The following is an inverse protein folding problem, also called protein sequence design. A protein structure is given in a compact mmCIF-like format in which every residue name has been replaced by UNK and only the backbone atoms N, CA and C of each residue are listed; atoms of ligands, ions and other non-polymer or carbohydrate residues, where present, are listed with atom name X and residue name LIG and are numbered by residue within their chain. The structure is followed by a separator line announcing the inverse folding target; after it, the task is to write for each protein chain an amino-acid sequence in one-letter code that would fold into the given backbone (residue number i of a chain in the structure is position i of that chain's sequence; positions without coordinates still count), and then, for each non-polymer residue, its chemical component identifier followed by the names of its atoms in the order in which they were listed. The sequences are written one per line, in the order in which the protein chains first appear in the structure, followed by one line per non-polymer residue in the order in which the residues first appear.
data_IF_609279586190
#
_entry.id   IF_609279586190
#
_cell.length_a   1.000
_cell.length_b   1.000
_cell.length_c   1.000
_cell.angle_alpha   90.00
_cell.angle_beta   90.00
_cell.angle_gamma   90.00
#
_symmetry.space_group_name_H-M   'P 1'
#
loop_
_entity.id
_entity.type
_entity.pdbx_description
1 polymer ?
#
# COMPACT_ATOMS: atom_id res chain seq x y z
N UNK A 1 28.90 -15.93 -26.64
CA UNK A 1 28.18 -15.74 -25.06
C UNK A 1 29.90 -15.11 -24.32
N UNK A 2 31.22 -15.89 -24.36
CA UNK A 2 32.21 -15.74 -23.73
C UNK A 2 32.74 -14.22 -24.12
N UNK A 3 32.51 -13.88 -24.78
CA UNK A 3 33.19 -12.48 -25.12
C UNK A 3 33.13 -11.37 -24.42
N UNK A 4 32.06 -11.01 -23.89
CA UNK A 4 31.16 -9.77 -22.80
C UNK A 4 31.95 -9.06 -21.61
N UNK A 5 32.50 -10.73 -21.26
CA UNK A 5 33.31 -9.97 -19.76
C UNK A 5 34.31 -9.64 -19.59
N UNK A 6 35.31 -9.46 -20.64
CA UNK A 6 36.78 -9.29 -20.95
C UNK A 6 36.90 -8.19 -21.63
N UNK A 7 36.03 -6.73 -20.96
CA UNK A 7 36.52 -5.95 -21.67
C UNK A 7 37.18 -4.85 -20.68
N UNK A 8 37.49 -5.48 -19.28
CA UNK A 8 38.38 -4.62 -17.90
C UNK A 8 39.70 -5.51 -17.40
N UNK A 9 40.54 -4.76 -17.36
CA UNK A 9 42.11 -5.66 -16.80
C UNK A 9 41.67 -6.53 -15.41
N UNK A 10 41.79 -7.82 -15.14
CA UNK A 10 41.28 -8.73 -14.21
C UNK A 10 42.47 -8.45 -13.35
N UNK A 11 42.38 -8.60 -12.11
CA UNK A 11 43.56 -8.28 -10.97
C UNK A 11 44.32 -9.54 -10.93
N UNK A 12 45.60 -9.25 -10.71
CA UNK A 12 46.31 -10.08 -11.00
C UNK A 12 46.35 -12.07 -10.70
N UNK A 13 45.32 -11.85 -9.18
CA UNK A 13 44.75 -13.43 -8.99
C UNK A 13 43.99 -13.94 -9.61
N UNK A 14 43.26 -12.93 -10.35
CA UNK A 14 42.13 -13.40 -11.04
C UNK A 14 42.25 -14.00 -11.84
N UNK A 15 43.56 -13.42 -12.81
CA UNK A 15 44.11 -13.91 -14.06
C UNK A 15 44.66 -15.19 -14.09
N UNK A 16 45.43 -15.68 -13.08
CA UNK A 16 45.90 -16.98 -12.81
C UNK A 16 44.57 -18.28 -12.81
N UNK A 17 43.71 -17.84 -11.83
CA UNK A 17 42.64 -18.55 -11.78
C UNK A 17 41.94 -18.76 -13.25
N UNK A 18 41.41 -18.08 -13.93
CA UNK A 18 40.89 -18.12 -15.17
C UNK A 18 41.68 -19.15 -16.64
N UNK A 19 43.05 -18.62 -16.47
CA UNK A 19 44.07 -19.51 -17.21
C UNK A 19 43.57 -21.25 -16.61
N UNK A 20 43.88 -21.49 -15.60
CA UNK A 20 43.81 -22.82 -15.51
C UNK A 20 42.89 -23.30 -15.70
N UNK A 21 41.74 -22.87 -15.42
CA UNK A 21 39.76 -23.55 -15.74
C UNK A 21 40.15 -23.09 -17.63
N UNK A 22 40.54 -22.22 -18.14
CA UNK A 22 40.38 -22.62 -19.67
C UNK A 22 41.91 -23.39 -20.02
N UNK A 23 42.97 -24.04 -19.20
CA UNK A 23 42.90 -24.93 -19.43
C UNK A 23 42.24 -26.62 -19.22
N UNK A 24 41.76 -26.46 -18.22
CA UNK A 24 41.20 -27.47 -17.39
C UNK A 24 39.61 -28.02 -18.69
N UNK A 25 39.44 -26.91 -18.85
CA UNK A 25 38.17 -26.69 -20.06
C UNK A 25 38.93 -27.26 -21.11
N UNK A 26 39.65 -26.94 -21.79
CA UNK A 26 40.46 -27.23 -23.41
C UNK A 26 40.70 -28.91 -23.09
N UNK A 27 40.95 -29.10 -21.87
CA UNK A 27 41.54 -30.73 -21.70
C UNK A 27 40.52 -31.93 -21.48
N UNK A 28 38.75 -31.22 -21.47
CA UNK A 28 37.62 -31.52 -21.36
C UNK A 28 37.30 -32.63 -22.46
N UNK A 29 36.09 -33.89 -22.40
CA UNK A 29 35.89 -34.51 -23.95
C UNK A 29 34.31 -33.55 -23.93
N UNK A 30 34.02 -33.95 -25.13
CA UNK A 30 32.86 -33.01 -25.22
C UNK A 30 31.54 -33.47 -24.70
N UNK A 31 31.78 -34.72 -24.06
CA UNK A 31 30.32 -35.01 -22.81
C UNK A 31 30.82 -34.63 -21.87
N UNK A 32 32.15 -34.71 -21.34
CA UNK A 32 32.49 -33.53 -19.76
C UNK A 32 32.27 -32.15 -20.18
N UNK A 33 32.13 -31.43 -21.55
CA UNK A 33 31.73 -29.88 -21.79
C UNK A 33 30.45 -29.74 -21.51
N UNK A 34 29.66 -30.76 -22.36
CA UNK A 34 27.99 -30.62 -22.09
C UNK A 34 27.68 -30.44 -21.08
N UNK A 35 27.82 -31.40 -20.02
CA UNK A 35 27.54 -31.75 -18.77
C UNK A 35 28.19 -30.23 -17.58
N UNK A 36 29.61 -29.84 -17.76
CA UNK A 36 29.86 -28.78 -17.47
C UNK A 36 28.99 -27.77 -18.24
N UNK A 37 28.47 -27.71 -19.36
CA UNK A 37 28.00 -26.25 -19.49
C UNK A 37 26.35 -26.54 -19.08
N UNK A 38 25.60 -27.63 -18.92
CA UNK A 38 24.67 -27.84 -18.31
C UNK A 38 24.61 -27.19 -16.70
N UNK A 39 25.93 -27.68 -15.77
CA UNK A 39 25.72 -26.57 -14.62
C UNK A 39 26.00 -25.83 -14.69
N UNK A 40 26.75 -24.67 -15.79
CA UNK A 40 27.18 -23.27 -15.31
C UNK A 40 25.65 -22.94 -15.86
N UNK A 41 24.78 -23.57 -16.67
CA UNK A 41 23.46 -22.93 -16.80
C UNK A 41 22.40 -22.85 -15.56
N UNK A 42 22.17 -23.74 -14.92
CA UNK A 42 21.53 -24.14 -13.53
C UNK A 42 22.30 -23.17 -12.84
N UNK A 43 23.50 -23.48 -12.10
CA UNK A 43 23.87 -22.00 -11.53
C UNK A 43 23.48 -20.43 -12.23
N UNK A 44 23.56 -20.67 -13.23
CA UNK A 44 23.07 -19.08 -13.64
C UNK A 44 21.79 -18.72 -13.37
N UNK A 45 21.21 -19.95 -13.69
CA UNK A 45 19.85 -19.66 -14.02
C UNK A 45 19.21 -19.74 -11.98
N UNK A 46 19.75 -20.48 -11.52
CA UNK A 46 19.88 -20.59 -9.86
C UNK A 46 20.19 -18.90 -9.08
N UNK A 47 21.10 -18.46 -9.76
CA UNK A 47 21.52 -16.83 -9.18
C UNK A 47 21.08 -15.91 -9.71
N UNK A 48 19.77 -15.85 -11.60
CA UNK A 48 19.02 -14.95 -11.05
C UNK A 48 18.09 -15.17 -10.92
N UNK A 49 17.41 -16.29 -10.23
CA UNK A 49 16.29 -16.52 -9.96
C UNK A 49 16.72 -15.90 -8.32
N UNK A 50 17.43 -15.96 -7.82
CA UNK A 50 17.49 -15.73 -6.02
C UNK A 50 17.82 -14.09 -6.26
N UNK A 51 18.57 -13.33 -7.33
CA UNK A 51 18.71 -12.29 -7.46
C UNK A 51 17.23 -11.57 -7.67
N UNK A 52 16.71 -11.80 -8.90
CA UNK A 52 15.28 -11.87 -8.59
C UNK A 52 14.41 -11.11 -7.26
N UNK A 53 14.18 -12.21 -6.97
CA UNK A 53 13.91 -12.59 -5.60
C UNK A 53 14.14 -12.08 -4.70
N UNK A 54 15.56 -11.22 -4.15
CA UNK A 54 15.88 -10.48 -3.76
C UNK A 54 15.59 -8.66 -3.81
N UNK A 55 15.53 -8.66 -5.03
CA UNK A 55 14.79 -7.63 -5.93
C UNK A 55 13.52 -7.46 -5.29
N UNK A 56 12.65 -8.53 -5.72
CA UNK A 56 11.12 -8.54 -5.14
C UNK A 56 10.81 -8.03 -3.64
N UNK A 57 11.62 -9.11 -2.75
CA UNK A 57 11.70 -8.63 -1.62
C UNK A 57 11.88 -7.31 -1.18
N UNK A 58 12.89 -6.58 -1.99
CA UNK A 58 13.43 -5.16 -1.05
C UNK A 58 12.24 -4.80 -1.40
N UNK A 59 11.75 -4.72 -3.24
CA UNK A 59 10.49 -3.74 -3.55
C UNK A 59 9.50 -3.80 -2.37
N UNK A 60 9.02 -4.71 -1.75
CA UNK A 60 7.51 -4.97 -1.25
C UNK A 60 8.14 -4.69 0.44
N UNK A 61 9.31 -4.46 0.56
CA UNK A 61 9.64 -4.05 1.60
C UNK A 61 9.93 -2.21 2.04
N UNK A 62 10.16 -1.64 0.88
CA UNK A 62 9.86 -0.23 0.17
C UNK A 62 8.58 0.00 0.57
N UNK A 63 7.78 -0.88 -0.48
CA UNK A 63 6.31 -0.40 0.05
C UNK A 63 5.60 -0.77 0.90
N UNK A 64 6.13 -1.50 1.31
CA UNK A 64 5.49 -1.17 3.49
C UNK A 64 6.03 -0.14 3.82
N UNK A 65 7.08 -0.21 3.87
CA UNK A 65 7.80 0.97 4.75
C UNK A 65 6.93 2.07 4.38
N UNK A 66 6.40 2.77 2.83
CA UNK A 66 5.81 3.79 2.02
C UNK A 66 4.03 3.71 2.64
N UNK A 67 3.87 2.77 3.07
CA UNK A 67 2.33 2.04 2.82
C UNK A 67 1.64 2.89 4.11
N UNK A 68 2.26 3.30 4.86
CA UNK A 68 1.52 4.33 6.25
C UNK A 68 1.17 2.83 7.22
N UNK A 69 0.89 1.73 7.03
CA UNK A 69 0.54 0.78 7.68
C UNK A 69 1.53 0.53 9.19
N UNK A 70 0.98 1.26 10.33
CA UNK A 70 1.47 1.21 11.59
C UNK A 70 2.07 -0.14 12.02
N UNK A 71 3.26 -0.28 12.65
CA UNK A 71 3.82 -1.61 13.42
C UNK A 71 2.55 -2.73 14.01
N UNK A 72 1.89 -2.22 14.85
CA UNK A 72 0.98 -2.90 15.35
C UNK A 72 -0.05 -3.93 13.86
N UNK A 73 0.24 -3.38 12.70
CA UNK A 73 -0.88 -3.87 11.92
C UNK A 73 -0.21 -4.39 10.50
N UNK A 74 1.12 -4.37 10.86
CA UNK A 74 2.30 -4.99 9.64
C UNK A 74 2.21 -6.34 9.18
N UNK A 75 0.98 -7.46 9.86
CA UNK A 75 1.78 -8.71 9.46
C UNK A 75 -0.42 -8.87 9.76
N UNK A 76 -1.50 -7.73 9.58
CA UNK A 76 -2.41 -7.87 9.69
C UNK A 76 -2.69 -8.81 8.46
N UNK A 77 -3.78 -9.89 8.48
CA UNK A 77 -4.49 -10.94 7.82
C UNK A 77 -6.04 -10.46 8.09
N UNK A 78 -7.04 -11.09 7.09
CA UNK A 78 -8.25 -11.08 7.24
C UNK A 78 -8.70 -12.38 8.28
N UNK A 79 -7.75 -13.41 7.83
CA UNK A 79 -7.81 -14.81 8.58
C UNK A 79 -7.37 -14.27 10.09
N UNK A 80 -7.02 -13.54 10.92
CA UNK A 80 -6.71 -12.91 12.22
C UNK A 80 -8.27 -12.25 13.07
N UNK A 81 -9.34 -11.89 12.44
CA UNK A 81 -10.56 -11.55 12.44
C UNK A 81 -11.02 -12.54 12.97
N UNK A 82 -12.27 -12.48 13.91
CA UNK A 82 -13.08 -13.35 14.54
C UNK A 82 -14.57 -13.11 13.52
N UNK A 83 -14.94 -13.53 12.86
CA UNK A 83 -15.83 -12.91 12.05
C UNK A 83 -17.60 -13.56 12.61
N UNK A 84 -17.49 -14.33 13.26
CA UNK A 84 -19.02 -14.83 14.46
C UNK A 84 -19.80 -13.24 14.64
N UNK A 85 -20.93 -13.46 13.65
CA UNK A 85 -22.10 -11.97 13.65
C UNK A 85 -21.14 -11.37 12.62
N UNK A 86 -20.65 -11.07 12.12
CA UNK A 86 -19.99 -10.26 11.07
C UNK A 86 -19.93 -10.93 9.77
N UNK A 87 -20.42 -11.61 9.21
CA UNK A 87 -20.86 -12.41 7.83
C UNK A 87 -20.88 -11.31 6.82
N UNK A 88 -21.58 -10.50 6.91
CA UNK A 88 -21.81 -9.21 6.49
C UNK A 88 -20.35 -8.50 5.78
N UNK A 89 -19.71 -8.57 6.71
CA UNK A 89 -18.58 -7.68 7.13
C UNK A 89 -17.45 -8.31 6.37
N UNK A 90 -17.77 -9.44 6.37
CA UNK A 90 -16.30 -11.02 6.41
C UNK A 90 -16.71 -10.75 4.63
N UNK A 91 -18.09 -11.17 4.18
CA UNK A 91 -17.82 -10.95 2.67
C UNK A 91 -17.67 -9.85 1.64
N UNK A 92 -18.25 -8.40 2.52
CA UNK A 92 -17.28 -7.79 2.14
C UNK A 92 -15.51 -7.27 2.06
N UNK A 93 -15.20 -7.53 2.98
CA UNK A 93 -13.65 -7.28 3.38
C UNK A 93 -12.80 -8.13 2.36
N UNK A 94 -13.51 -9.48 2.25
CA UNK A 94 -13.17 -10.41 1.15
C UNK A 94 -13.18 -10.25 -0.18
N UNK A 95 -14.33 -9.51 -0.95
CA UNK A 95 -14.70 -8.93 -1.89
C UNK A 95 -13.67 -7.59 -2.13
N UNK A 96 -13.33 -7.12 -1.13
CA UNK A 96 -12.47 -5.56 -1.05
C UNK A 96 -10.72 -6.28 -1.06
N UNK A 97 -10.56 -7.93 -1.00
CA UNK A 97 -9.63 -7.67 -1.66
C UNK A 97 -9.20 -7.98 -2.90
N UNK A 98 -9.71 -8.05 -3.67
CA UNK A 98 -10.22 -7.62 -5.52
C UNK A 98 -10.60 -6.60 -5.56
N UNK A 99 -11.53 -6.08 -4.99
CA UNK A 99 -11.77 -4.96 -5.59
C UNK A 99 -11.00 -3.27 -5.13
N UNK A 100 -10.11 -3.48 -4.26
CA UNK A 100 -10.13 -2.49 -3.19
C UNK A 100 -10.47 -1.47 -2.78
N UNK A 101 -11.44 -1.61 -2.48
CA UNK A 101 -12.46 -0.71 -2.07
C UNK A 101 -13.53 -1.15 -1.36
N UNK A 102 -13.99 0.05 -0.38
CA UNK A 102 -15.12 -0.83 0.62
C UNK A 102 -15.32 0.52 1.69
N UNK A 103 -16.20 0.54 2.56
CA UNK A 103 -16.36 1.39 3.42
C UNK A 103 -16.82 1.00 4.38
N UNK A 104 -16.44 0.53 5.81
CA UNK A 104 -16.48 0.15 7.16
C UNK A 104 -16.66 0.61 8.19
N UNK A 105 -17.71 0.45 8.78
CA UNK A 105 -18.39 1.52 10.07
C UNK A 105 -18.62 0.31 11.01
N UNK A 106 -18.98 1.03 12.24
CA UNK A 106 -18.67 0.30 13.46
C UNK A 106 -17.83 1.37 14.83
N UNK A 107 -18.69 0.54 16.00
CA UNK A 107 -17.94 0.85 16.98
C UNK A 107 -16.18 0.86 17.26
N UNK A 108 -15.71 1.96 18.39
CA UNK A 108 -13.99 1.53 18.28
C UNK A 108 -14.23 0.01 18.94
N UNK A 109 -12.88 -0.80 18.40
CA UNK A 109 -12.64 -1.61 18.76
C UNK A 109 -12.82 -3.23 17.93
N UNK A 110 -14.13 -2.56 16.70
CA UNK A 110 -14.82 -3.25 15.97
C UNK A 110 -13.50 -4.55 14.97
N UNK A 111 -12.28 -4.07 14.46
CA UNK A 111 -11.78 -4.72 14.07
C UNK A 111 -11.19 -4.01 12.10
N UNK A 112 -11.92 -2.28 12.14
CA UNK A 112 -12.21 -2.13 11.15
C UNK A 112 -11.58 -1.36 10.31
N UNK A 113 -10.03 -0.57 11.36
CA UNK A 113 -8.67 -0.61 10.81
C UNK A 113 -7.92 -1.81 10.42
N UNK A 114 -8.04 -2.87 11.33
CA UNK A 114 -7.01 -4.22 11.05
C UNK A 114 -7.84 -4.59 9.87
N UNK A 115 -9.08 -4.57 9.21
CA UNK A 115 -9.90 -5.29 8.28
C UNK A 115 -9.28 -3.98 6.88
N UNK A 116 -8.97 -2.76 6.99
CA UNK A 116 -8.42 -1.98 5.97
C UNK A 116 -6.85 -1.77 5.90
N UNK A 117 -6.12 -2.58 6.60
CA UNK A 117 -4.56 -2.82 6.52
C UNK A 117 -4.39 -4.36 6.25
N UNK A 118 -5.06 -4.87 6.35
CA UNK A 118 -4.82 -6.19 6.15
C UNK A 118 -5.17 -6.33 4.06
N UNK A 119 -6.05 -5.47 3.64
CA UNK A 119 -6.30 -5.17 2.41
C UNK A 119 -5.13 -4.35 1.88
N UNK A 120 -4.48 -3.70 2.60
CA UNK A 120 -3.66 -2.74 2.18
C UNK A 120 -2.21 -3.56 2.10
N UNK A 121 -2.01 -4.79 2.98
CA UNK A 121 -1.12 -5.37 2.65
C UNK A 121 -0.87 -6.44 2.07
N UNK A 122 -2.18 -7.21 1.82
CA UNK A 122 -2.85 -7.90 0.40
C UNK A 122 -2.45 -7.42 -1.13
N UNK A 123 -2.03 -6.22 -0.73
CA UNK A 123 -2.20 -5.34 -2.27
C UNK A 123 -0.48 -5.23 -2.50
N UNK A 124 0.02 -4.55 -1.69
CA UNK A 124 1.42 -4.86 -0.93
C UNK A 124 1.98 -6.38 -1.38
N UNK A 125 1.60 -7.52 -1.08
CA UNK A 125 1.91 -8.56 -1.47
C UNK A 125 1.98 -9.16 -2.66
N UNK A 126 0.94 -8.48 -3.54
CA UNK A 126 1.07 -8.56 -5.15
C UNK A 126 1.29 -7.63 -5.49
N UNK A 127 2.30 -7.57 -5.22
CA UNK A 127 3.27 -5.72 -5.73
C UNK A 127 2.60 -4.39 -6.21
N UNK A 128 1.82 -3.82 -5.38
CA UNK A 128 0.87 -3.15 -5.90
C UNK A 128 0.98 -1.95 -4.71
N UNK A 129 1.33 -0.72 -5.20
CA UNK A 129 1.01 0.31 -4.62
C UNK A 129 -0.31 0.87 -3.68
N UNK A 130 0.16 0.88 -1.92
CA UNK A 130 -1.10 0.84 -1.58
C UNK A 130 -0.45 1.91 -0.44
N UNK A 131 -1.95 2.76 0.27
CA UNK A 131 -1.29 3.73 1.19
C UNK A 131 -3.08 3.42 1.94
N UNK A 132 -1.80 3.44 3.78
CA UNK A 132 -3.20 3.59 4.58
C UNK A 132 -2.75 5.27 5.05
N UNK A 133 -3.79 5.97 5.60
CA UNK A 133 -3.57 7.43 6.24
C UNK A 133 -4.93 7.46 7.04
N UNK A 134 -4.81 7.85 7.91
CA UNK A 134 -6.15 8.69 9.35
C UNK A 134 -6.21 10.09 8.42
N UNK A 135 -6.96 10.75 8.24
CA UNK A 135 -7.83 11.72 8.04
C UNK A 135 -6.92 12.69 8.79
N UNK A 136 -6.86 12.38 10.34
CA UNK A 136 -5.69 13.70 11.37
C UNK A 136 -4.53 13.48 10.61
N UNK A 137 -3.93 12.50 10.52
CA UNK A 137 -2.60 12.07 10.17
C UNK A 137 -2.42 12.79 8.75
N UNK A 138 -3.00 12.85 7.98
CA UNK A 138 -3.18 13.80 6.61
C UNK A 138 -3.08 15.18 6.74
N UNK A 139 -4.14 15.95 7.38
CA UNK A 139 -4.12 16.72 7.65
C UNK A 139 -2.91 17.76 8.32
N UNK A 140 -2.19 16.91 9.20
CA UNK A 140 -0.83 17.28 10.22
C UNK A 140 -0.01 17.08 9.06
N UNK A 141 0.36 15.75 8.29
CA UNK A 141 1.12 16.20 6.67
C UNK A 141 1.14 17.24 6.12
N UNK A 142 -0.48 17.90 5.79
CA UNK A 142 -0.64 19.05 4.55
C UNK A 142 0.02 19.84 5.44
N UNK A 143 -0.47 20.09 7.24
CA UNK A 143 -0.01 21.63 7.88
C UNK A 143 1.34 21.42 8.40
N UNK A 144 2.50 20.33 7.90
CA UNK A 144 3.33 20.45 8.74
C UNK A 144 4.54 20.70 7.05
N UNK A 145 3.27 20.79 6.25
CA UNK A 145 4.06 20.99 4.75
C UNK A 145 4.17 22.37 4.40
N UNK A 146 3.68 23.39 5.17
CA UNK A 146 3.39 24.47 4.97
C UNK A 146 4.38 25.38 6.09
N UNK A 147 5.14 26.94 6.19
CA UNK A 147 6.09 27.28 7.14
C UNK A 147 5.08 28.56 7.70
N UNK A 148 5.75 29.05 8.45
CA UNK A 148 5.05 29.68 9.38
C UNK A 148 4.26 31.25 8.58
N UNK A 149 4.84 31.45 7.60
CA UNK A 149 3.76 32.34 6.92
C UNK A 149 2.81 31.75 5.52
N UNK A 150 2.40 30.63 5.54
CA UNK A 150 1.72 30.05 4.98
C UNK A 150 1.96 29.81 4.09
N UNK A 151 3.48 29.30 3.59
CA UNK A 151 3.85 28.99 2.42
C UNK A 151 4.26 27.66 2.55
N UNK A 152 4.36 27.07 1.04
CA UNK A 152 4.75 25.43 0.76
C UNK A 152 5.83 25.53 0.87
N UNK A 153 6.37 24.50 1.46
CA UNK A 153 8.10 24.21 1.81
C UNK A 153 8.39 23.98 -0.02
N UNK A 154 9.62 24.09 0.04
CA UNK A 154 9.99 23.84 -1.62
C UNK A 154 10.68 22.20 -1.45
N UNK A 155 10.82 21.68 0.03
CA UNK A 155 11.48 20.65 0.13
C UNK A 155 10.18 19.53 0.47
N UNK A 156 8.82 20.19 0.92
CA UNK A 156 7.56 19.19 1.13
C UNK A 156 6.72 18.74 -0.19
N UNK A 157 6.74 17.20 0.06
CA UNK A 157 6.06 16.04 -0.86
C UNK A 157 4.65 16.95 -0.82
N UNK A 158 4.12 17.00 -2.18
CA UNK A 158 2.56 17.09 -2.32
C UNK A 158 1.75 16.06 -1.55
N UNK A 159 1.50 16.24 -0.64
CA UNK A 159 0.64 15.11 0.21
C UNK A 159 -0.90 15.07 -0.46
N UNK A 160 -1.36 16.01 -0.83
CA UNK A 160 -3.18 15.64 -1.58
C UNK A 160 -2.61 15.22 -2.78
N UNK A 161 -1.54 15.69 -3.49
CA UNK A 161 -1.40 14.83 -5.17
C UNK A 161 -0.88 13.84 -5.01
N UNK A 162 0.34 13.52 -4.08
CA UNK A 162 0.38 12.15 -3.91
C UNK A 162 -0.80 10.90 -3.30
N UNK A 163 -1.44 10.98 -2.24
CA UNK A 163 -2.70 10.39 -2.03
C UNK A 163 -3.67 10.55 -3.22
N UNK A 164 -3.52 11.48 -3.70
CA UNK A 164 -4.19 12.03 -5.02
C UNK A 164 -4.43 10.26 -6.55
N UNK A 165 -2.84 10.48 -6.26
CA UNK A 165 -2.15 9.50 -7.58
C UNK A 165 -2.21 7.95 -6.86
N UNK A 166 -2.00 7.81 -5.53
CA UNK A 166 -2.06 6.59 -5.33
C UNK A 166 -2.83 5.29 -5.53
N UNK A 167 -2.52 4.14 -6.45
CA UNK A 167 -3.24 3.38 -6.57
C UNK A 167 -4.21 2.53 -5.77
N UNK A 168 -4.13 2.57 -4.65
CA UNK A 168 -4.94 2.03 -3.70
C UNK A 168 -4.75 2.99 -2.54
N UNK A 169 -6.34 3.30 -1.93
CA UNK A 169 -5.51 4.46 -0.72
C UNK A 169 -6.99 4.04 0.10
N UNK A 170 -6.75 4.00 1.43
CA UNK A 170 -7.40 3.74 3.01
C UNK A 170 -7.36 5.00 3.46
N UNK A 171 -8.60 5.72 3.55
CA UNK A 171 -8.58 6.56 4.30
C UNK A 171 -9.25 5.78 6.23
N UNK A 172 -8.31 5.93 6.63
CA UNK A 172 -8.79 5.13 8.07
C UNK A 172 -9.40 6.64 9.12
N UNK A 173 -10.13 6.02 9.82
CA UNK A 173 -10.54 6.27 11.06
C UNK A 173 -11.53 8.19 10.64
N UNK A 174 -12.19 7.95 9.75
CA UNK A 174 -12.96 9.19 9.15
C UNK A 174 -14.29 9.48 9.79
N UNK A 175 -13.77 11.14 9.98
CA UNK A 175 -15.20 11.79 11.13
C UNK A 175 -14.57 11.89 12.68
N UNK A 176 -13.06 12.13 12.87
CA UNK A 176 -12.34 12.14 13.87
C UNK A 176 -11.56 13.60 13.94
N UNK A 177 -11.46 14.29 12.50
CA UNK A 177 -11.15 15.34 11.99
C UNK A 177 -12.08 16.66 12.65
N UNK A 178 -11.57 17.45 12.96
CA UNK A 178 -12.47 18.62 13.56
C UNK A 178 -12.43 19.89 11.68
N UNK A 179 -13.95 19.56 11.35
CA UNK A 179 -14.12 20.37 10.02
C UNK A 179 -13.96 21.83 10.64
N UNK A 180 -13.09 22.10 9.69
CA UNK A 180 -13.39 23.54 9.08
C UNK A 180 -13.00 23.45 7.48
N UNK A 181 -13.67 24.83 6.88
CA UNK A 181 -13.32 25.03 5.18
C UNK A 181 -12.13 25.10 5.01
N UNK A 182 -11.46 24.91 5.36
CA UNK A 182 -9.52 24.64 4.73
C UNK A 182 -9.73 23.18 5.15
N UNK A 183 -10.22 22.46 5.95
CA UNK A 183 -10.13 20.56 6.12
C UNK A 183 -11.27 20.02 4.78
N UNK A 184 -12.20 20.95 4.68
CA UNK A 184 -13.05 20.30 3.68
C UNK A 184 -12.86 20.47 2.34
N UNK A 185 -11.85 21.79 2.05
CA UNK A 185 -11.29 21.77 0.97
C UNK A 185 -10.50 20.79 0.29
N UNK A 186 -9.46 20.20 2.07
CA UNK A 186 -8.40 19.17 1.60
C UNK A 186 -8.93 17.86 0.92
N UNK A 187 -9.98 17.75 1.88
CA UNK A 187 -11.10 16.26 1.19
C UNK A 187 -11.36 16.10 -0.23
N UNK A 188 -11.94 17.66 -0.26
CA UNK A 188 -12.20 17.74 -1.97
C UNK A 188 -11.59 17.40 -2.55
N UNK A 189 -10.45 18.14 -2.51
CA UNK A 189 -9.24 18.28 -3.54
C UNK A 189 -9.09 16.23 -3.81
N UNK A 190 -8.64 15.85 -2.60
CA UNK A 190 -8.60 14.07 -2.83
C UNK A 190 -9.52 13.46 -3.39
N UNK A 191 -10.46 13.64 -2.93
CA UNK A 191 -11.85 12.72 -3.00
C UNK A 191 -12.11 12.90 -4.36
N UNK A 192 -12.68 14.68 -4.67
CA UNK A 192 -12.39 14.77 -6.52
C UNK A 192 -11.49 14.19 -7.64
N UNK A 193 -10.31 14.25 -7.10
CA UNK A 193 -9.18 13.84 -7.94
C UNK A 193 -9.00 12.39 -7.77
N UNK A 194 -9.45 11.32 -6.61
CA UNK A 194 -9.42 10.51 -6.85
C UNK A 194 -10.62 9.32 -7.68
N UNK A 195 -12.09 10.62 -7.65
CA UNK A 195 -13.22 9.83 -8.27
C UNK A 195 -13.31 10.04 -9.85
N UNK A 196 -12.52 11.02 -10.60
CA UNK A 196 -12.16 11.31 -11.72
C UNK A 196 -11.44 10.33 -12.42
N UNK A 197 -10.72 9.76 -11.27
CA UNK A 197 -9.32 8.85 -11.90
C UNK A 197 -10.08 7.80 -11.89
N UNK A 198 -11.04 7.50 -11.42
CA UNK A 198 -11.60 5.80 -10.72
C UNK A 198 -10.50 5.09 -10.29
N UNK A 199 -10.01 5.74 -9.25
CA UNK A 199 -9.41 5.04 -7.86
C UNK A 199 -9.96 4.26 -7.09
N UNK A 200 -9.55 3.18 -6.68
CA UNK A 200 -10.77 2.44 -5.56
C UNK A 200 -10.21 3.61 -4.28
N UNK A 201 -10.96 3.55 -3.43
CA UNK A 201 -11.14 4.18 -2.16
C UNK A 201 -11.75 2.89 -1.06
N UNK A 202 -10.59 2.69 0.01
CA UNK A 202 -11.39 2.05 1.29
C UNK A 202 -11.51 3.06 2.38
N UNK A 203 -12.69 2.96 2.99
CA UNK A 203 -13.16 4.31 4.23
C UNK A 203 -13.31 3.20 5.37
N UNK A 204 -13.10 3.60 6.69
CA UNK A 204 -12.75 2.95 8.15
C UNK A 204 -13.83 4.42 9.21
N UNK A 205 -15.28 4.51 9.40
CA UNK A 205 -15.43 5.53 9.75
C UNK A 205 -16.02 4.58 11.46
N UNK A 206 -16.19 5.73 12.13
CA UNK A 206 -17.69 4.96 13.83
C UNK A 206 -18.72 5.66 13.20
N UNK A 207 -18.99 6.33 11.81
CA UNK A 207 -20.18 6.38 11.50
C UNK A 207 -20.81 6.23 10.53
N UNK A 208 -22.30 5.92 10.09
CA UNK A 208 -22.78 5.40 8.71
C UNK A 208 -22.48 6.98 7.95
N UNK A 209 -22.79 7.22 6.50
CA UNK A 209 -22.46 8.08 5.52
C UNK A 209 -23.73 9.15 6.19
N UNK A 210 -24.89 9.23 6.32
CA UNK A 210 -25.89 10.15 7.05
C UNK A 210 -25.36 9.91 8.43
N UNK A 211 -24.74 9.66 9.29
CA UNK A 211 -24.05 10.60 10.75
C UNK A 211 -23.22 11.26 10.74
N UNK A 212 -21.93 10.37 9.41
CA UNK A 212 -20.66 11.05 8.99
C UNK A 212 -21.58 12.47 8.29
N UNK A 213 -22.23 12.88 7.43
CA UNK A 213 -22.50 13.78 7.23
C UNK A 213 -22.95 14.76 8.08
N UNK A 214 -23.79 14.86 8.90
CA UNK A 214 -24.52 15.23 10.10
C UNK A 214 -23.43 15.78 11.03
N UNK A 215 -22.27 14.68 11.38
CA UNK A 215 -21.18 15.15 12.20
C UNK A 215 -20.41 16.02 11.99
N UNK A 216 -20.34 16.16 10.53
CA UNK A 216 -19.55 17.21 10.06
C UNK A 216 -20.23 18.65 9.58
N UNK A 217 -21.27 18.52 9.27
CA UNK A 217 -22.30 19.90 9.81
C UNK A 217 -22.10 20.44 11.26
N UNK A 218 -22.84 19.63 12.14
CA UNK A 218 -21.94 20.18 13.01
C UNK A 218 -20.80 20.62 13.79
N UNK A 219 -19.58 20.39 13.54
CA UNK A 219 -18.17 20.50 13.30
C UNK A 219 -17.91 21.68 12.58
N UNK A 220 -18.81 22.57 11.97
CA UNK A 220 -18.63 23.60 10.85
C UNK A 220 -18.10 23.50 9.64
N UNK A 221 -18.56 22.06 9.00
CA UNK A 221 -18.63 21.82 7.05
C UNK A 221 -19.92 22.77 6.91
N UNK A 222 -19.84 23.22 6.13
CA UNK A 222 -20.86 24.11 4.98
C UNK A 222 -21.28 22.91 4.76
N UNK A 223 -23.46 22.89 4.38
CA UNK A 223 -24.09 22.37 4.37
C UNK A 223 -23.83 21.69 2.81
N UNK A 224 -23.73 22.37 2.23
CA UNK A 224 -23.36 22.13 0.48
C UNK A 224 -22.23 20.90 -0.01
N UNK A 225 -21.30 20.96 1.27
CA UNK A 225 -19.50 20.15 1.10
C UNK A 225 -19.79 18.86 1.48
N UNK A 226 -20.81 18.37 2.66
CA UNK A 226 -21.14 17.39 3.32
C UNK A 226 -21.49 16.32 2.16
N UNK A 227 -22.83 16.70 1.98
CA UNK A 227 -23.56 15.66 1.48
C UNK A 227 -22.79 15.41 -0.15
N UNK A 228 -22.11 16.36 -1.00
CA UNK A 228 -21.45 16.06 -2.28
C UNK A 228 -20.30 14.99 -1.76
N UNK A 229 -19.35 15.51 -1.37
CA UNK A 229 -18.46 14.96 -0.82
C UNK A 229 -18.38 13.37 0.09
N UNK A 230 -19.75 13.16 0.90
CA UNK A 230 -19.84 11.69 1.08
C UNK A 230 -20.55 11.05 0.44
N UNK A 231 -20.95 11.25 -0.81
CA UNK A 231 -21.75 11.05 -2.58
C UNK A 231 -20.72 10.41 -2.99
N UNK A 232 -19.50 11.21 -3.23
CA UNK A 232 -18.70 10.82 -4.07
C UNK A 232 -17.71 9.43 -3.41
N UNK A 233 -17.47 9.18 -2.18
CA UNK A 233 -16.67 8.34 -1.47
C UNK A 233 -17.70 7.07 -1.45
N UNK A 234 -19.04 7.05 -1.20
CA UNK A 234 -19.68 6.00 -1.35
C UNK A 234 -19.72 5.40 -2.85
N UNK A 235 -19.88 6.49 -3.97
CA UNK A 235 -19.43 5.71 -5.51
C UNK A 235 -18.56 5.20 -5.56
N UNK A 236 -17.34 5.34 -4.57
CA UNK A 236 -16.07 4.61 -5.07
C UNK A 236 -15.78 3.54 -3.61
N UNK A 237 -16.68 3.35 -2.78
CA UNK A 237 -16.53 2.49 -1.96
C UNK A 237 -17.49 1.29 -2.33
N UNK A 238 -18.63 1.52 -2.67
CA UNK A 238 -19.89 0.67 -2.75
C UNK A 238 -20.70 1.08 -1.48
N UNK A 239 -21.93 0.43 -1.35
CA UNK A 239 -22.30 0.23 0.54
C UNK A 239 -21.58 -0.07 1.00
N UNK A 240 -21.36 1.06 2.23
CA UNK A 240 -21.41 0.97 3.67
C UNK A 240 -22.02 -0.30 4.38
N UNK A 241 -20.84 -0.67 4.99
CA UNK A 241 -20.99 -2.18 5.90
C UNK A 241 -20.67 -1.88 7.35
N UNK A 242 -21.87 -2.49 8.21
CA UNK A 242 -21.65 -2.24 9.65
C UNK A 242 -20.71 -3.70 9.85
N UNK A 243 -19.58 -3.19 10.84
CA UNK A 243 -19.26 -4.15 11.94
C UNK A 243 -19.07 -3.96 13.21
N UNK A 244 -19.24 -5.05 13.96
CA UNK A 244 -19.64 -5.18 15.12
C UNK A 244 -18.34 -5.67 15.99
N UNK A 245 -18.68 -4.84 17.16
CA UNK A 245 -17.60 -5.07 18.05
C UNK A 245 -17.26 -6.59 18.66
N UNK A 246 -16.87 -7.64 19.07
CA UNK A 246 -16.90 -8.82 19.45
C UNK A 246 -17.68 -8.52 20.50
N UNK A 247 -18.27 -9.93 20.95
CA UNK A 247 -19.17 -9.83 22.31
C UNK A 247 -17.56 -10.24 23.52
N UNK A 248 -17.64 -9.53 24.20
CA UNK A 248 -16.84 -9.45 25.35
C UNK A 248 -15.12 -8.95 25.01
N UNK A 249 -15.45 -8.32 23.84
CA UNK A 249 -14.45 -6.93 24.26
C UNK A 249 -14.63 -6.20 25.78
N UNK A 250 -13.80 -5.50 26.38
CA UNK A 250 -13.88 -4.56 26.96
C UNK A 250 -14.26 -3.11 26.88
#
# INVERSE_FOLDING_TARGET
MFSRVFAGELPEGAAKGFKARMEAWRAMTDEQKAVERERINQLEKAQREAEADLREKARRDRLRALSGIGSRFAGALLTDLDWEGNEPARTAAMQALSTRAGWFFGPVGAGKTHIAAAIIADAINHDREAMLISGLAMLSRIKSSYDDAGIVKPECVDVVGRLSRAPILALDDLGKERFTAWVAEQFMLLVDARYRAKLPLLVTSNFTPRELERHWAANGMDAAYGPALVRRIVSMTGAPVQVHARRGAP
#
